data_IF_939125766858
#
_entry.id   IF_939125766858
#
_cell.length_a   1.000
_cell.length_b   1.000
_cell.length_c   1.000
_cell.angle_alpha   90.00
_cell.angle_beta   90.00
_cell.angle_gamma   90.00
#
_symmetry.space_group_name_H-M   'P 1'
#
loop_
_entity.id
_entity.type
_entity.pdbx_description
1 polymer ?
#
# COMPACT_ATOMS: atom_id res chain seq x y z
N UNK A 1 16.13 -7.98 -25.10
CA UNK A 1 15.25 -7.22 -26.45
C UNK A 1 15.47 -8.96 -27.28
N UNK A 2 13.74 -8.71 -28.27
CA UNK A 2 13.52 -10.22 -29.09
C UNK A 2 15.14 -10.50 -30.36
N UNK A 3 15.28 -8.97 -30.52
CA UNK A 3 16.41 -9.63 -31.73
C UNK A 3 17.34 -9.83 -30.78
N UNK A 4 17.36 -9.64 -29.86
CA UNK A 4 18.86 -10.65 -29.06
C UNK A 4 18.90 -12.16 -28.55
N UNK A 5 17.58 -12.59 -28.71
CA UNK A 5 16.97 -13.92 -28.42
C UNK A 5 17.39 -14.86 -29.92
N UNK A 6 17.59 -14.33 -30.49
CA UNK A 6 17.57 -15.44 -31.93
C UNK A 6 16.67 -15.82 -32.66
N UNK A 7 17.05 -17.30 -32.37
CA UNK A 7 15.58 -18.14 -32.80
C UNK A 7 14.92 -18.03 -31.81
N UNK A 8 14.72 -18.42 -30.86
CA UNK A 8 13.87 -17.93 -29.13
C UNK A 8 13.58 -16.86 -29.48
N UNK A 9 13.84 -15.85 -30.21
CA UNK A 9 12.83 -14.41 -30.11
C UNK A 9 11.61 -14.37 -31.15
N UNK A 10 11.20 -13.48 -31.72
CA UNK A 10 9.76 -13.56 -32.67
C UNK A 10 10.00 -14.75 -33.42
N UNK A 11 8.96 -15.36 -33.59
CA UNK A 11 8.44 -16.72 -34.33
C UNK A 11 7.15 -15.70 -34.88
N UNK A 12 7.08 -16.17 -36.31
CA UNK A 12 6.01 -15.79 -37.00
C UNK A 12 5.16 -17.24 -36.86
N UNK A 13 3.67 -16.89 -36.35
CA UNK A 13 2.92 -17.68 -36.06
C UNK A 13 1.73 -17.89 -37.32
N UNK A 14 1.77 -18.70 -38.21
CA UNK A 14 0.99 -19.14 -39.33
C UNK A 14 -0.76 -18.99 -38.65
N UNK A 15 -1.14 -18.20 -39.09
CA UNK A 15 -2.54 -18.19 -39.13
C UNK A 15 -3.33 -18.13 -40.62
N UNK A 16 -4.32 -19.76 -40.56
CA UNK A 16 -4.59 -20.00 -41.68
C UNK A 16 -5.74 -19.05 -42.01
N UNK A 17 -6.04 -18.47 -42.83
CA UNK A 17 -6.97 -17.47 -42.97
C UNK A 17 -7.89 -18.39 -44.31
N UNK A 18 -9.59 -18.59 -44.04
CA UNK A 18 -10.57 -18.55 -44.91
C UNK A 18 -10.11 -18.04 -45.95
N UNK A 19 -10.48 -18.80 -47.28
CA UNK A 19 -10.77 -18.09 -48.54
C UNK A 19 -11.98 -16.95 -48.33
N UNK A 20 -11.79 -15.62 -48.05
CA UNK A 20 -12.82 -14.66 -48.01
C UNK A 20 -12.38 -13.18 -48.37
N UNK A 21 -13.41 -12.49 -48.79
CA UNK A 21 -12.87 -11.50 -49.11
C UNK A 21 -12.22 -10.49 -48.11
N UNK A 22 -10.95 -9.49 -48.60
CA UNK A 22 -10.57 -8.36 -47.26
C UNK A 22 -11.81 -7.45 -47.51
N UNK A 23 -12.70 -7.07 -46.46
CA UNK A 23 -13.08 -6.17 -46.15
C UNK A 23 -12.66 -4.66 -45.23
N UNK A 24 -12.98 -3.63 -45.35
CA UNK A 24 -12.47 -2.47 -44.42
C UNK A 24 -13.75 -2.33 -43.45
N UNK A 25 -13.65 -2.38 -42.46
CA UNK A 25 -14.77 -2.52 -41.73
C UNK A 25 -14.01 -2.27 -39.97
N UNK A 26 -14.54 -1.57 -39.07
CA UNK A 26 -14.37 -2.27 -37.74
C UNK A 26 -14.82 -3.43 -36.90
N UNK A 27 -14.16 -3.97 -36.11
CA UNK A 27 -14.43 -5.17 -35.71
C UNK A 27 -15.23 -4.98 -35.03
N UNK A 28 -16.39 -5.76 -34.84
CA UNK A 28 -17.54 -5.96 -33.89
C UNK A 28 -17.43 -5.11 -32.57
N UNK A 29 -16.21 -5.99 -31.67
CA UNK A 29 -15.42 -5.53 -30.28
C UNK A 29 -15.45 -4.00 -30.39
N UNK A 30 -14.98 -3.43 -31.19
CA UNK A 30 -14.71 -2.32 -31.21
C UNK A 30 -15.89 -1.21 -30.92
N UNK A 31 -17.37 -1.84 -30.85
CA UNK A 31 -18.58 -0.87 -30.28
C UNK A 31 -18.52 -1.18 -29.05
N UNK A 32 -17.97 -2.14 -28.24
CA UNK A 32 -18.19 -2.60 -26.43
C UNK A 32 -17.13 -1.82 -26.23
N UNK A 33 -17.84 -0.33 -25.66
CA UNK A 33 -16.74 0.55 -24.63
C UNK A 33 -16.49 0.08 -23.52
N UNK A 34 -17.62 -1.06 -22.80
CA UNK A 34 -17.98 -0.56 -21.50
C UNK A 34 -17.35 -2.07 -21.01
N UNK A 35 -17.41 -3.21 -21.58
CA UNK A 35 -17.52 -4.39 -21.11
C UNK A 35 -16.27 -4.43 -19.95
N UNK A 36 -14.91 -4.46 -20.01
CA UNK A 36 -13.88 -4.30 -19.57
C UNK A 36 -13.79 -3.84 -18.42
N UNK A 37 -14.52 -1.77 -18.78
CA UNK A 37 -14.44 -1.21 -17.69
C UNK A 37 -15.77 -1.62 -16.30
N UNK A 38 -16.67 -2.17 -16.89
CA UNK A 38 -17.33 -2.19 -15.73
C UNK A 38 -16.79 -4.01 -15.50
N UNK A 39 -15.78 -5.33 -15.81
CA UNK A 39 -15.29 -6.45 -15.52
C UNK A 39 -14.63 -5.81 -14.46
N UNK A 40 -13.60 -4.86 -14.72
CA UNK A 40 -12.69 -4.03 -13.74
C UNK A 40 -13.03 -3.55 -12.68
N UNK A 41 -14.19 -2.53 -12.68
CA UNK A 41 -14.59 -2.21 -11.26
C UNK A 41 -15.50 -3.38 -10.60
N UNK A 42 -16.03 -3.80 -11.06
CA UNK A 42 -17.03 -5.32 -10.50
C UNK A 42 -15.69 -6.17 -9.70
N UNK A 43 -14.31 -6.07 -10.21
CA UNK A 43 -13.17 -7.18 -9.54
C UNK A 43 -12.76 -6.38 -7.97
N UNK A 44 -13.04 -4.95 -8.30
CA UNK A 44 -12.18 -4.10 -7.51
C UNK A 44 -12.76 -4.19 -5.74
N UNK A 45 -12.43 -4.33 -4.71
CA UNK A 45 -12.55 -4.39 -3.28
C UNK A 45 -12.91 -2.93 -3.10
N UNK A 46 -14.09 -2.59 -2.09
CA UNK A 46 -14.56 -1.89 -1.45
C UNK A 46 -13.87 -0.31 -1.40
N UNK A 47 -12.67 -0.57 -0.89
CA UNK A 47 -11.46 0.41 -0.58
C UNK A 47 -11.07 0.76 -2.21
N UNK A 48 -10.45 -0.06 -3.36
CA UNK A 48 -10.26 0.01 -4.37
C UNK A 48 -11.30 0.62 -5.57
N UNK A 49 -12.50 0.93 -5.00
CA UNK A 49 -13.45 1.34 -5.82
C UNK A 49 -13.74 2.79 -5.09
N UNK A 50 -13.42 2.94 -4.01
CA UNK A 50 -13.15 4.37 -3.56
C UNK A 50 -12.45 4.97 -3.63
N UNK A 51 -11.28 4.43 -3.69
CA UNK A 51 -10.45 5.02 -4.72
C UNK A 51 -10.22 5.29 -5.97
N UNK A 52 -11.19 4.57 -6.60
CA UNK A 52 -11.39 5.24 -7.81
C UNK A 52 -11.93 6.44 -7.99
N UNK A 53 -13.44 6.44 -7.37
CA UNK A 53 -13.97 7.65 -7.16
C UNK A 53 -13.10 8.78 -6.55
N UNK A 54 -12.70 8.97 -5.63
CA UNK A 54 -12.34 10.09 -5.41
C UNK A 54 -10.82 10.37 -6.41
N UNK A 55 -10.42 9.44 -7.33
CA UNK A 55 -9.41 9.98 -8.13
C UNK A 55 -10.12 10.68 -9.50
N UNK A 56 -11.37 9.94 -9.59
CA UNK A 56 -11.85 10.85 -11.15
C UNK A 56 -12.41 11.98 -10.24
N UNK A 57 -12.91 11.95 -9.00
CA UNK A 57 -13.41 13.27 -8.39
C UNK A 57 -11.98 14.33 -8.20
N UNK A 58 -11.27 13.88 -7.92
CA UNK A 58 -9.74 14.92 -8.14
C UNK A 58 -9.42 15.32 -9.02
N UNK A 59 -9.29 14.92 -10.50
CA UNK A 59 -8.59 15.00 -11.85
C UNK A 59 -10.12 16.32 -12.60
N UNK A 60 -11.12 15.42 -12.41
CA UNK A 60 -12.27 16.46 -12.99
C UNK A 60 -12.63 17.27 -11.92
N UNK A 61 -12.33 17.78 -10.63
CA UNK A 61 -12.56 19.26 -10.02
C UNK A 61 -11.72 20.55 -10.50
N UNK A 62 -10.38 19.89 -11.50
CA UNK A 62 -9.83 20.28 -12.33
C UNK A 62 -9.99 21.11 -13.77
N UNK A 63 -11.07 20.31 -14.08
CA UNK A 63 -11.55 20.65 -15.54
C UNK A 63 -12.67 21.52 -15.44
N UNK A 64 -12.46 23.19 -15.66
CA UNK A 64 -13.22 23.87 -15.70
C UNK A 64 -14.38 23.67 -16.52
N UNK A 65 -14.66 23.18 -17.52
CA UNK A 65 -15.88 23.18 -18.20
C UNK A 65 -17.03 22.61 -17.93
N UNK A 66 -18.07 22.58 -17.10
CA UNK A 66 -18.63 21.43 -16.96
C UNK A 66 -19.52 20.70 -17.43
N UNK A 67 -19.53 21.15 -19.18
CA UNK A 67 -20.10 20.04 -19.89
C UNK A 67 -19.54 18.80 -20.64
N UNK A 68 -18.02 19.00 -20.06
CA UNK A 68 -17.05 18.51 -19.98
C UNK A 68 -16.74 17.04 -18.56
N UNK A 69 -17.43 17.54 -17.80
CA UNK A 69 -17.71 17.16 -16.18
C UNK A 69 -19.00 16.05 -16.29
N UNK A 70 -19.71 16.73 -17.06
CA UNK A 70 -21.32 16.23 -17.50
C UNK A 70 -21.05 14.92 -18.67
N UNK A 71 -20.26 15.36 -19.93
CA UNK A 71 -20.31 13.92 -20.49
C UNK A 71 -19.42 12.95 -19.82
N UNK A 72 -18.44 13.21 -18.71
CA UNK A 72 -17.77 12.39 -18.33
C UNK A 72 -18.25 11.15 -17.36
N UNK A 73 -19.34 11.86 -16.83
CA UNK A 73 -20.48 11.14 -15.67
C UNK A 73 -21.23 10.46 -17.00
N UNK A 74 -21.92 10.79 -17.38
CA UNK A 74 -22.72 10.15 -18.55
C UNK A 74 -21.98 8.68 -19.09
N UNK A 75 -20.55 8.74 -19.07
CA UNK A 75 -19.70 7.84 -20.04
C UNK A 75 -19.21 6.65 -18.50
N UNK A 76 -19.20 7.28 -17.20
CA UNK A 76 -19.14 6.38 -15.71
C UNK A 76 -20.55 6.03 -16.16
N UNK A 77 -21.46 6.39 -16.05
CA UNK A 77 -22.97 6.01 -15.83
C UNK A 77 -23.05 4.67 -16.58
N UNK A 78 -22.60 4.23 -17.85
CA UNK A 78 -22.41 2.59 -18.60
C UNK A 78 -21.65 1.61 -17.69
N UNK A 79 -20.98 2.27 -16.67
CA UNK A 79 -19.97 1.29 -16.06
C UNK A 79 -20.38 0.77 -14.86
N UNK A 80 -20.98 1.83 -13.58
CA UNK A 80 -21.46 1.53 -12.50
C UNK A 80 -22.45 2.47 -12.63
N UNK A 81 -23.25 2.56 -11.58
CA UNK A 81 -24.16 4.03 -10.92
C UNK A 81 -24.06 4.13 -9.71
N UNK A 82 -22.89 3.00 -8.84
CA UNK A 82 -22.35 3.56 -7.50
C UNK A 82 -20.85 4.16 -7.67
N UNK A 83 -20.73 3.92 -8.91
CA UNK A 83 -19.19 4.89 -9.94
C UNK A 83 -19.38 6.49 -10.12
N UNK A 84 -20.44 6.67 -10.88
CA UNK A 84 -21.48 7.39 -11.19
C UNK A 84 -21.79 8.66 -10.74
N UNK A 85 -22.30 8.14 -9.36
CA UNK A 85 -22.98 8.83 -8.06
C UNK A 85 -21.90 9.14 -7.39
N UNK A 86 -20.97 7.91 -7.01
CA UNK A 86 -19.80 8.76 -6.04
C UNK A 86 -19.27 10.00 -6.50
N UNK A 87 -19.28 9.97 -7.79
CA UNK A 87 -18.09 11.07 -8.43
C UNK A 87 -18.63 12.12 -8.65
N UNK A 88 -20.60 12.05 -8.98
CA UNK A 88 -20.85 13.22 -8.91
C UNK A 88 -21.51 13.90 -7.98
N UNK A 89 -21.25 13.35 -7.20
CA UNK A 89 -21.62 13.84 -5.55
C UNK A 89 -20.59 14.76 -5.03
N UNK A 90 -19.27 14.22 -5.48
CA UNK A 90 -18.14 14.94 -4.87
C UNK A 90 -18.06 15.94 -5.93
N UNK A 91 -18.33 16.26 -7.36
CA UNK A 91 -18.31 17.63 -7.82
C UNK A 91 -19.46 18.51 -8.06
N UNK A 92 -20.65 17.94 -7.00
CA UNK A 92 -21.68 18.85 -6.63
C UNK A 92 -22.87 18.82 -7.52
N UNK A 93 -22.99 17.78 -8.48
CA UNK A 93 -23.76 17.31 -10.23
C UNK A 93 -24.22 15.99 -9.83
N UNK A 94 -25.35 16.40 -10.88
CA UNK A 94 -26.36 15.08 -10.82
C UNK A 94 -25.89 14.36 -11.83
N UNK A 95 -26.19 12.78 -11.78
CA UNK A 95 -25.81 11.96 -12.62
C UNK A 95 -26.53 11.85 -13.82
N UNK A 96 -26.24 12.32 -15.23
CA UNK A 96 -26.92 12.39 -16.31
C UNK A 96 -27.03 11.09 -17.04
N UNK A 97 -28.18 11.18 -17.81
CA UNK A 97 -28.32 10.06 -18.47
C UNK A 97 -27.26 9.11 -19.03
N UNK A 98 -26.84 7.95 -19.11
CA UNK A 98 -25.80 7.34 -19.66
C UNK A 98 -26.04 7.42 -20.82
N UNK A 99 -24.52 7.87 -21.73
CA UNK A 99 -24.22 8.05 -23.13
C UNK A 99 -24.75 7.26 -24.08
N UNK A 100 -25.50 7.39 -25.17
CA UNK A 100 -25.71 6.70 -26.06
C UNK A 100 -24.97 5.25 -26.58
N UNK A 101 -25.24 4.25 -26.72
CA UNK A 101 -24.23 2.83 -26.95
C UNK A 101 -23.67 3.06 -28.34
N UNK A 102 -22.65 2.88 -29.17
CA UNK A 102 -22.18 2.35 -30.34
C UNK A 102 -23.29 1.76 -30.79
N UNK A 103 -22.45 0.62 -30.09
CA UNK A 103 -23.97 -0.64 -30.75
C UNK A 103 -25.71 -0.60 -30.16
N UNK A 104 -26.42 -1.41 -31.18
CA UNK A 104 -27.48 -1.73 -30.36
C UNK A 104 -27.05 -3.19 -29.75
N UNK A 105 -26.65 -3.91 -29.89
CA UNK A 105 -25.90 -4.99 -29.06
C UNK A 105 -25.84 -5.27 -27.41
N UNK A 106 -26.27 -6.03 -26.51
CA UNK A 106 -26.06 -5.79 -25.06
C UNK A 106 -24.94 -5.44 -25.05
N UNK A 107 -24.34 -5.33 -23.93
CA UNK A 107 -22.51 -4.73 -23.67
C UNK A 107 -22.42 -6.48 -22.81
N UNK A 108 -21.59 -7.22 -22.99
CA UNK A 108 -21.25 -8.60 -22.83
C UNK A 108 -20.46 -8.15 -21.05
N UNK A 109 -21.07 -9.29 -20.37
CA UNK A 109 -20.66 -8.98 -18.72
C UNK A 109 -19.81 -10.42 -18.49
N UNK A 110 -18.88 -10.31 -18.04
CA UNK A 110 -17.83 -10.91 -17.66
C UNK A 110 -17.98 -10.92 -16.11
N UNK A 111 -17.52 -12.40 -15.68
CA UNK A 111 -17.41 -12.67 -14.24
C UNK A 111 -16.55 -11.99 -13.31
N UNK A 112 -16.41 -11.68 -12.43
CA UNK A 112 -15.57 -10.69 -11.66
C UNK A 112 -13.80 -11.50 -11.55
N UNK A 113 -12.84 -10.95 -11.82
CA UNK A 113 -11.42 -11.68 -11.53
C UNK A 113 -10.76 -11.05 -10.67
N UNK A 114 -10.37 -11.97 -9.52
CA UNK A 114 -9.64 -11.75 -8.55
C UNK A 114 -8.70 -10.96 -8.92
N UNK A 115 -7.55 -11.62 -10.00
CA UNK A 115 -6.41 -11.03 -10.11
C UNK A 115 -6.72 -9.43 -11.07
N UNK A 116 -7.28 -8.80 -11.00
CA UNK A 116 -7.30 -8.09 -11.19
C UNK A 116 -7.48 -6.82 -10.04
N UNK A 117 -7.35 -7.15 -8.77
CA UNK A 117 -7.14 -6.22 -7.75
C UNK A 117 -5.98 -6.06 -7.17
N UNK A 118 -5.42 -5.07 -6.87
CA UNK A 118 -3.67 -4.87 -6.00
C UNK A 118 -3.60 -5.80 -5.18
N UNK A 119 -4.74 -6.23 -4.29
CA UNK A 119 -4.69 -6.84 -3.25
C UNK A 119 -4.78 -8.30 -3.16
N UNK A 120 -4.96 -8.95 -4.69
CA UNK A 120 -4.82 -10.49 -5.16
C UNK A 120 -3.66 -10.88 -5.17
N UNK A 121 -2.92 -11.08 -4.03
CA UNK A 121 -1.28 -11.96 -4.24
C UNK A 121 -0.97 -12.98 -4.00
N UNK A 122 -1.41 -14.29 -4.65
CA UNK A 122 -1.33 -15.30 -4.65
C UNK A 122 0.13 -15.99 -5.17
N UNK A 123 0.48 -16.33 -3.81
CA UNK A 123 2.15 -17.08 -3.34
C UNK A 123 2.95 -15.70 -3.07
N UNK A 124 2.47 -14.36 -2.71
CA UNK A 124 3.00 -13.12 -2.36
C UNK A 124 2.56 -13.35 -0.43
N UNK A 125 4.09 -14.13 0.02
CA UNK A 125 3.86 -14.73 1.63
C UNK A 125 5.00 -13.41 2.53
N UNK A 126 4.95 -13.21 3.07
CA UNK A 126 6.13 -12.59 3.62
C UNK A 126 6.57 -10.96 3.60
N UNK A 127 7.76 -10.62 3.86
CA UNK A 127 8.04 -9.24 3.51
C UNK A 127 9.27 -9.09 2.75
N UNK A 128 9.55 -9.60 1.81
CA UNK A 128 10.86 -10.07 0.83
C UNK A 128 10.30 -8.75 -0.27
N UNK A 129 11.51 -8.35 -0.08
CA UNK A 129 12.10 -7.01 -0.85
C UNK A 129 10.76 -5.63 -0.60
N UNK A 130 10.38 -5.93 0.54
CA UNK A 130 9.85 -4.80 1.52
C UNK A 130 10.72 -4.03 2.28
N UNK A 131 10.46 -2.25 2.21
CA UNK A 131 11.61 -1.60 2.56
C UNK A 131 10.84 -1.36 4.34
N UNK A 132 11.76 -1.36 5.29
CA UNK A 132 11.22 -1.46 6.47
C UNK A 132 12.07 0.06 7.14
N UNK A 133 11.55 1.18 7.30
CA UNK A 133 12.30 1.98 8.35
C UNK A 133 12.38 1.87 9.63
N UNK A 134 13.28 1.69 10.50
CA UNK A 134 13.49 1.71 11.93
C UNK A 134 13.96 2.98 12.69
N UNK A 135 13.11 3.47 13.29
CA UNK A 135 13.19 4.83 13.25
C UNK A 135 13.95 4.95 14.85
N UNK A 136 15.69 4.92 14.65
CA UNK A 136 16.10 4.97 16.15
C UNK A 136 17.16 6.55 16.42
N UNK A 137 17.34 6.81 17.71
CA UNK A 137 18.14 7.65 17.98
C UNK A 137 19.15 7.56 19.11
N UNK A 138 19.67 8.26 19.90
CA UNK A 138 20.27 7.72 20.87
C UNK A 138 19.66 7.51 22.65
N UNK A 139 20.86 6.37 23.25
CA UNK A 139 19.78 5.11 24.08
C UNK A 139 18.93 4.09 23.77
N UNK A 140 19.04 3.61 22.60
CA UNK A 140 18.28 2.66 21.96
C UNK A 140 19.32 1.49 22.71
N UNK A 141 18.09 -0.10 22.89
CA UNK A 141 19.24 -0.56 23.48
C UNK A 141 19.81 -1.50 21.92
N UNK A 142 21.21 -1.72 21.55
CA UNK A 142 22.05 -1.51 20.21
C UNK A 142 22.15 -2.76 19.53
N UNK A 143 22.08 -3.79 20.33
CA UNK A 143 22.18 -5.27 19.91
C UNK A 143 20.50 -6.15 19.76
N UNK A 144 19.78 -5.60 20.42
CA UNK A 144 18.06 -6.05 19.44
C UNK A 144 17.38 -5.23 18.18
N UNK A 145 18.43 -3.91 17.95
CA UNK A 145 17.86 -3.30 16.56
C UNK A 145 19.37 -4.06 15.99
N UNK A 146 20.38 -4.59 16.10
CA UNK A 146 21.16 -5.30 15.26
C UNK A 146 20.33 -6.72 14.73
N UNK A 147 19.88 -7.34 16.15
CA UNK A 147 18.99 -8.97 15.81
C UNK A 147 17.88 -8.43 14.90
N UNK A 148 17.22 -7.42 15.37
CA UNK A 148 15.80 -7.30 14.48
C UNK A 148 15.86 -6.97 12.78
N UNK A 149 17.60 -6.13 12.81
CA UNK A 149 17.69 -5.57 11.40
C UNK A 149 18.28 -7.06 10.85
N UNK A 150 18.68 -8.31 11.01
CA UNK A 150 19.34 -9.30 10.70
C UNK A 150 18.20 -10.43 10.30
N UNK A 151 17.31 -9.92 11.35
CA UNK A 151 16.26 -10.93 11.16
C UNK A 151 15.41 -10.46 9.81
N UNK A 152 15.28 -9.43 9.80
CA UNK A 152 14.44 -8.86 8.70
C UNK A 152 15.04 -8.92 7.06
N UNK A 153 16.65 -8.42 7.42
CA UNK A 153 17.45 -9.29 5.95
C UNK A 153 17.01 -10.59 6.16
N UNK A 154 17.45 -11.55 6.62
CA UNK A 154 17.12 -13.23 7.03
C UNK A 154 15.67 -13.35 6.10
N UNK A 155 14.57 -12.86 6.30
CA UNK A 155 13.00 -12.87 5.93
C UNK A 155 13.45 -12.02 3.81
N UNK A 156 14.22 -11.41 3.80
CA UNK A 156 14.42 -10.52 2.53
C UNK A 156 13.88 -9.39 2.15
N UNK A 157 13.67 -8.75 3.79
CA UNK A 157 13.21 -7.29 3.67
C UNK A 157 14.23 -6.36 3.56
N UNK A 158 13.81 -5.18 3.41
CA UNK A 158 15.27 -4.24 2.59
C UNK A 158 15.02 -3.38 4.47
N UNK A 159 15.49 -3.51 5.85
CA UNK A 159 15.66 -2.71 6.62
C UNK A 159 16.12 -1.44 6.29
N UNK A 160 16.03 -0.14 6.92
CA UNK A 160 16.67 0.66 7.40
C UNK A 160 16.83 1.28 8.38
N UNK A 161 18.23 2.06 9.22
CA UNK A 161 18.28 3.03 10.06
C UNK A 161 17.88 4.04 9.69
N UNK A 162 16.82 4.83 10.64
CA UNK A 162 17.00 5.72 10.23
C UNK A 162 16.88 6.96 11.34
N UNK A 163 17.15 8.14 11.39
CA UNK A 163 17.49 8.69 12.86
C UNK A 163 17.45 10.20 12.26
N UNK A 164 16.85 10.87 12.94
CA UNK A 164 17.22 12.75 12.97
C UNK A 164 18.82 13.20 12.26
N UNK A 165 19.54 12.77 12.28
CA UNK A 165 20.73 13.02 11.94
C UNK A 165 21.77 11.83 11.27
N UNK A 166 22.09 12.12 10.12
CA UNK A 166 23.14 10.60 10.02
C UNK A 166 24.63 10.77 10.75
N UNK A 167 25.23 9.63 10.85
CA UNK A 167 26.12 9.86 11.94
C UNK A 167 25.97 8.53 12.77
N UNK A 168 27.07 8.69 14.01
CA UNK A 168 26.82 7.72 15.45
C UNK A 168 25.93 7.79 16.09
N UNK A 169 24.87 7.51 16.49
CA UNK A 169 24.36 7.06 17.86
C UNK A 169 24.81 6.45 18.85
N UNK A 170 24.38 6.86 20.10
CA UNK A 170 25.28 6.35 21.24
C UNK A 170 24.05 5.41 22.26
N UNK A 171 24.28 4.04 22.12
CA UNK A 171 23.35 3.05 22.93
C UNK A 171 23.52 3.40 24.20
N UNK A 172 22.33 2.40 24.94
CA UNK A 172 22.34 2.34 25.94
C UNK A 172 23.63 1.79 26.83
N UNK A 173 24.35 0.65 26.28
CA UNK A 173 25.58 0.57 27.08
C UNK A 173 26.48 0.99 27.04
N UNK A 174 26.53 2.47 25.88
CA UNK A 174 28.05 3.41 25.16
C UNK A 174 28.16 2.51 24.07
N UNK A 175 27.81 1.97 23.32
CA UNK A 175 28.20 1.26 21.68
C UNK A 175 27.85 2.15 20.93
N UNK A 176 27.99 1.94 19.54
CA UNK A 176 27.65 2.69 18.86
C UNK A 176 26.90 2.13 17.32
N UNK A 177 25.68 2.72 17.05
CA UNK A 177 24.91 2.42 16.00
C UNK A 177 25.17 3.46 14.88
N UNK A 178 24.93 2.91 13.22
CA UNK A 178 25.59 4.33 12.35
C UNK A 178 24.26 4.61 11.44
N UNK A 179 23.44 5.47 11.68
CA UNK A 179 22.50 6.09 11.05
C UNK A 179 22.56 5.42 9.84
N UNK A 180 21.71 5.15 8.91
CA UNK A 180 22.20 4.64 7.28
C UNK A 180 21.37 6.34 6.37
N UNK A 181 20.06 6.38 7.12
CA UNK A 181 19.33 7.82 6.98
C UNK A 181 19.02 8.26 7.35
N UNK A 182 19.01 9.66 7.08
CA UNK A 182 18.32 11.08 7.81
C UNK A 182 16.67 11.21 7.67
N UNK A 183 16.35 11.96 8.22
CA UNK A 183 14.79 11.90 7.95
C UNK A 183 14.38 12.78 7.12
N UNK A 184 15.27 13.90 6.64
CA UNK A 184 15.33 14.59 5.56
C UNK A 184 15.53 13.91 4.31
N UNK A 185 16.47 12.93 4.65
CA UNK A 185 16.45 12.26 3.00
C UNK A 185 15.78 11.11 2.57
N UNK A 186 14.85 10.56 4.24
CA UNK A 186 14.09 9.10 3.77
C UNK A 186 12.65 9.57 3.94
N UNK A 187 12.14 9.67 2.93
CA UNK A 187 10.75 10.51 3.02
C UNK A 187 10.25 9.11 3.40
N UNK A 188 8.97 9.13 4.11
CA UNK A 188 7.89 8.25 4.42
C UNK A 188 7.37 7.26 2.88
N UNK A 189 7.56 8.19 2.35
CA UNK A 189 6.62 7.31 0.37
C UNK A 189 7.99 5.97 0.12
N UNK A 190 8.80 5.89 0.81
CA UNK A 190 9.93 5.14 -0.04
C UNK A 190 10.14 3.72 1.08
N UNK A 191 9.06 3.79 2.05
CA UNK A 191 9.24 2.87 2.79
C UNK A 191 7.73 2.13 3.10
N UNK A 192 7.59 0.42 3.18
CA UNK A 192 6.40 -0.26 3.01
C UNK A 192 5.92 -0.19 4.85
N UNK A 193 6.71 -0.08 5.51
CA UNK A 193 6.45 -0.08 7.02
C UNK A 193 7.54 0.69 7.55
N UNK A 194 7.12 0.70 9.15
CA UNK A 194 7.76 1.53 10.68
C UNK A 194 7.92 0.84 11.44
N UNK A 195 9.12 0.72 11.89
CA UNK A 195 9.39 0.16 13.41
C UNK A 195 9.92 1.55 14.12
N UNK A 196 9.33 1.64 15.19
CA UNK A 196 9.83 2.52 16.21
C UNK A 196 10.69 2.23 17.09
N UNK A 197 11.42 2.33 17.52
CA UNK A 197 12.72 1.87 18.58
C UNK A 197 12.26 2.00 20.19
N UNK A 198 12.25 0.93 21.01
CA UNK A 198 12.37 1.22 22.18
C UNK A 198 13.47 2.02 23.33
N UNK A 199 13.29 3.52 22.84
CA UNK A 199 14.00 4.32 24.22
C UNK A 199 13.33 5.84 24.05
N UNK A 200 13.21 5.77 25.73
CA UNK A 200 12.86 7.64 26.04
C UNK A 200 13.46 8.46 25.44
N UNK A 201 14.99 8.25 25.65
CA UNK A 201 15.63 9.05 24.80
C UNK A 201 15.80 9.34 23.65
N UNK A 202 15.84 8.39 22.73
CA UNK A 202 15.62 8.13 21.26
C UNK A 202 13.77 8.68 21.27
N UNK A 203 12.86 8.58 21.71
CA UNK A 203 11.47 9.36 21.70
C UNK A 203 12.04 10.46 22.15
N UNK A 204 12.39 11.07 23.29
CA UNK A 204 12.36 12.77 23.29
C UNK A 204 13.08 13.83 21.99
N UNK A 205 14.53 12.94 21.81
CA UNK A 205 14.96 13.13 20.36
C UNK A 205 13.82 13.16 18.83
N UNK A 206 13.67 12.28 18.96
CA UNK A 206 12.47 12.19 17.65
C UNK A 206 11.24 12.83 17.71
N UNK A 207 10.51 13.33 19.19
CA UNK A 207 9.61 13.87 18.74
C UNK A 207 9.98 15.47 18.66
N UNK A 208 10.62 15.85 19.02
CA UNK A 208 10.95 17.52 18.99
C UNK A 208 11.57 17.63 17.22
N UNK A 209 11.37 16.47 16.13
CA UNK A 209 11.62 16.48 15.06
C UNK A 209 10.60 16.50 14.35
N UNK A 210 9.86 17.74 13.69
CA UNK A 210 8.88 17.47 13.22
C UNK A 210 8.74 16.41 11.67
N UNK A 211 10.24 16.22 10.94
CA UNK A 211 9.90 14.77 10.40
C UNK A 211 9.49 13.57 10.80
N UNK A 212 9.99 13.89 12.13
CA UNK A 212 9.49 12.19 12.52
C UNK A 212 8.21 11.98 13.15
N UNK A 213 7.33 12.98 13.21
CA UNK A 213 5.89 12.92 13.77
C UNK A 213 5.60 12.73 11.83
N UNK A 214 5.96 13.64 11.33
CA UNK A 214 5.26 13.66 9.65
C UNK A 214 5.41 12.22 9.16
N UNK A 215 6.44 11.90 9.09
CA UNK A 215 6.72 10.39 8.39
C UNK A 215 5.76 9.38 9.34
N UNK A 216 5.22 9.57 10.48
CA UNK A 216 4.55 8.74 11.21
C UNK A 216 2.68 9.12 10.77
N UNK A 217 2.56 10.33 10.50
CA UNK A 217 1.20 10.97 10.33
C UNK A 217 1.00 10.19 8.43
N UNK A 218 2.13 10.33 8.32
CA UNK A 218 2.13 9.81 6.79
C UNK A 218 2.13 8.27 6.69
N UNK A 219 2.53 7.42 7.50
CA UNK A 219 2.29 6.01 7.61
C UNK A 219 0.99 5.40 8.15
N UNK A 220 0.71 6.25 8.42
CA UNK A 220 -0.39 6.02 9.38
C UNK A 220 -1.85 6.60 8.06
N UNK A 221 -1.76 7.61 7.27
CA UNK A 221 -2.79 8.48 6.48
C UNK A 221 -2.53 7.01 5.38
N UNK A 222 -1.88 6.59 4.87
CA UNK A 222 -1.19 5.72 3.30
C UNK A 222 -1.64 4.09 4.26
N UNK A 223 -2.09 3.91 5.09
CA UNK A 223 -2.33 2.50 6.00
C UNK A 223 -1.24 1.40 5.78
N UNK A 224 -0.22 1.99 6.00
CA UNK A 224 0.98 0.89 5.92
C UNK A 224 1.06 0.37 7.59
N UNK A 225 1.37 -0.58 7.68
CA UNK A 225 2.19 -1.32 9.12
C UNK A 225 2.98 -0.55 9.56
N UNK A 226 2.66 -0.42 11.16
CA UNK A 226 3.86 0.34 11.89
C UNK A 226 3.38 -0.71 13.38
N UNK A 227 4.98 -0.94 13.92
CA UNK A 227 4.94 -1.27 15.15
C UNK A 227 6.29 -0.17 16.13
N UNK A 228 5.12 -0.22 17.08
CA UNK A 228 5.93 0.78 18.18
C UNK A 228 6.25 -0.15 19.19
N UNK A 229 7.86 -0.14 19.61
CA UNK A 229 8.19 -1.06 20.68
C UNK A 229 8.38 -0.42 22.15
N UNK A 230 7.78 -0.76 23.41
CA UNK A 230 7.86 -0.49 24.21
C UNK A 230 7.26 1.06 24.63
N UNK A 231 8.49 2.37 24.67
CA UNK A 231 7.92 4.09 25.08
C UNK A 231 7.94 4.37 23.65
N UNK A 232 8.33 3.53 22.37
CA UNK A 232 7.66 4.36 20.78
C UNK A 232 6.53 4.37 20.92
N UNK A 233 5.67 3.73 22.07
CA UNK A 233 3.93 3.90 21.90
C UNK A 233 3.60 5.59 21.76
N UNK A 234 4.62 6.17 22.72
CA UNK A 234 4.60 7.73 22.95
C UNK A 234 5.01 8.41 22.38
N UNK A 235 5.84 7.86 21.08
CA UNK A 235 5.63 9.03 20.06
C UNK A 235 4.57 8.90 18.83
N UNK A 236 3.79 7.68 18.64
CA UNK A 236 2.81 7.47 18.25
C UNK A 236 1.63 8.68 18.74
N UNK A 237 1.47 8.34 19.95
CA UNK A 237 0.68 9.25 20.93
C UNK A 237 0.62 11.10 20.55
N UNK A 238 2.22 11.04 20.62
CA UNK A 238 2.42 12.57 20.24
C UNK A 238 2.19 12.77 18.42
N UNK A 239 2.42 12.03 17.31
CA UNK A 239 2.05 11.88 16.43
C UNK A 239 0.29 12.29 15.58
N UNK A 240 -0.41 11.38 16.98
CA UNK A 240 -2.05 12.22 17.06
C UNK A 240 -2.51 10.65 15.95
N UNK A 241 -1.68 9.88 16.21
CA UNK A 241 -2.21 8.49 15.61
C UNK A 241 -2.82 7.70 17.05
N UNK A 242 -4.46 7.41 17.15
CA UNK A 242 -5.06 6.67 17.62
C UNK A 242 -4.68 5.19 17.88
N UNK A 243 -4.82 5.02 19.02
CA UNK A 243 -4.53 3.48 19.47
C UNK A 243 -5.40 2.49 18.91
N UNK A 244 -6.11 2.63 18.59
CA UNK A 244 -7.32 1.80 17.90
C UNK A 244 -8.48 2.45 17.04
N UNK A 245 -8.88 1.65 15.85
CA UNK A 245 -8.98 2.08 14.68
C UNK A 245 -10.96 2.20 15.57
N UNK A 246 -11.45 3.00 14.32
CA UNK A 246 -13.19 3.17 14.63
C UNK A 246 -13.89 1.79 14.86
N UNK A 247 -13.44 0.27 14.48
CA UNK A 247 -14.17 -1.03 14.68
C UNK A 247 -13.79 -1.02 16.03
N UNK A 248 -12.97 -0.61 16.74
CA UNK A 248 -12.36 -0.44 18.48
C UNK A 248 -11.29 -1.82 18.63
N UNK A 249 -10.77 -2.32 17.38
CA UNK A 249 -9.41 -2.73 17.23
C UNK A 249 -8.22 -2.14 17.28
N UNK A 250 -7.18 -2.65 18.30
CA UNK A 250 -5.93 -2.45 18.33
C UNK A 250 -4.81 -1.88 16.83
N UNK A 251 -4.71 -0.42 16.99
CA UNK A 251 -4.10 -0.70 15.50
C UNK A 251 -2.15 -0.66 15.65
N UNK A 252 -1.70 -0.79 17.18
CA UNK A 252 -0.39 -1.30 17.29
C UNK A 252 -0.51 -2.05 17.92
N UNK A 253 0.56 -2.74 17.92
CA UNK A 253 1.33 -4.12 18.74
C UNK A 253 2.32 -3.25 19.59
N UNK A 254 1.74 -2.96 21.14
CA UNK A 254 2.64 -2.70 21.57
C UNK A 254 3.17 -3.76 22.52
N UNK A 255 5.19 -3.82 22.26
CA UNK A 255 5.56 -5.03 23.39
C UNK A 255 6.73 -4.33 23.99
N UNK A 256 6.31 -4.99 25.74
CA UNK A 256 7.24 -4.20 26.40
C UNK A 256 8.38 -4.75 26.53
N UNK A 257 8.88 -6.33 26.20
CA UNK A 257 10.05 -6.16 25.54
C UNK A 257 10.26 -7.24 24.67
N UNK A 258 10.74 -7.19 23.94
CA UNK A 258 11.06 -8.46 22.42
C UNK A 258 12.35 -8.96 22.87
N UNK A 259 11.79 -10.76 23.30
CA UNK A 259 13.14 -11.30 23.26
C UNK A 259 13.16 -12.40 22.47
N UNK A 260 14.45 -12.38 21.01
CA UNK A 260 14.62 -13.37 20.27
C UNK A 260 15.06 -15.06 20.89
N UNK A 261 14.05 -15.87 20.56
CA UNK A 261 14.81 -17.08 21.27
C UNK A 261 15.68 -17.30 20.03
N UNK A 262 16.75 -17.83 19.64
CA UNK A 262 17.66 -18.48 19.11
C UNK A 262 17.33 -20.07 18.51
N UNK A 263 17.21 -19.92 16.80
CA UNK A 263 16.57 -20.85 16.08
C UNK A 263 14.68 -21.06 16.28
N UNK A 264 13.77 -20.18 16.01
CA UNK A 264 12.77 -19.69 15.58
C UNK A 264 12.43 -18.88 15.13
N UNK A 265 11.80 -18.92 13.82
CA UNK A 265 11.25 -17.83 13.01
C UNK A 265 9.91 -17.64 13.76
N UNK A 266 9.78 -17.25 15.12
CA UNK A 266 8.54 -16.59 15.68
C UNK A 266 9.07 -15.43 16.55
N UNK A 267 8.51 -13.73 16.38
CA UNK A 267 8.59 -13.21 17.45
C UNK A 267 7.94 -13.36 19.06
N UNK A 268 8.09 -13.54 20.37
CA UNK A 268 7.64 -13.84 21.51
C UNK A 268 7.51 -12.82 22.27
N UNK A 269 6.44 -12.40 22.26
CA UNK A 269 6.19 -11.22 23.02
C UNK A 269 5.68 -11.28 24.32
N UNK A 270 6.97 -11.10 25.29
CA UNK A 270 6.70 -11.35 26.80
C UNK A 270 6.36 -10.30 27.62
N UNK A 271 5.24 -10.75 27.75
CA UNK A 271 4.18 -9.90 29.12
C UNK A 271 3.05 -11.45 29.87
N UNK A 272 2.81 -11.21 30.91
CA UNK A 272 2.26 -11.45 31.73
C UNK A 272 0.81 -11.76 31.29
N UNK A 273 0.09 -12.96 31.26
CA UNK A 273 -0.96 -13.98 30.49
C UNK A 273 -1.26 -13.94 29.13
N UNK A 274 -1.06 -14.79 28.83
CA UNK A 274 -1.00 -15.38 27.28
C UNK A 274 0.09 -15.10 26.32
N UNK A 275 1.07 -15.96 26.05
CA UNK A 275 1.79 -16.06 25.06
C UNK A 275 1.12 -15.86 23.86
N UNK A 276 1.09 -15.00 22.94
CA UNK A 276 0.82 -15.05 21.74
C UNK A 276 2.28 -14.77 20.71
N UNK A 277 2.07 -16.36 19.98
CA UNK A 277 3.48 -16.91 19.27
C UNK A 277 2.59 -15.72 18.02
N UNK A 278 3.95 -14.81 17.49
CA UNK A 278 3.39 -14.06 15.78
C UNK A 278 4.37 -15.00 15.21
N UNK A 279 4.58 -15.21 13.89
CA UNK A 279 5.59 -15.49 12.80
C UNK A 279 5.88 -14.32 11.94
N UNK A 280 7.07 -14.20 12.01
CA UNK A 280 7.33 -12.62 11.40
C UNK A 280 6.68 -12.68 10.15
N UNK A 281 6.28 -13.51 9.42
CA UNK A 281 5.06 -13.59 8.51
C UNK A 281 3.73 -13.09 8.40
N UNK A 282 3.03 -12.81 9.52
CA UNK A 282 2.11 -12.27 9.89
C UNK A 282 1.83 -10.54 10.27
N UNK A 283 3.12 -9.88 9.92
CA UNK A 283 3.21 -8.34 9.38
C UNK A 283 1.49 -8.01 8.66
N UNK A 284 1.02 -9.33 7.98
CA UNK A 284 0.12 -9.32 7.10
C UNK A 284 -1.49 -8.51 7.50
N UNK A 285 -1.18 -8.02 8.75
CA UNK A 285 -2.60 -8.32 9.57
C UNK A 285 -2.90 -7.05 10.24
N UNK A 286 -2.76 -6.24 9.77
CA UNK A 286 -3.15 -4.53 9.87
C UNK A 286 -3.63 -4.09 8.44
N UNK A 287 -3.76 -4.59 7.45
CA UNK A 287 -3.89 -4.44 6.14
C UNK A 287 -5.66 -5.10 5.94
N UNK A 288 -6.64 -5.40 7.26
CA UNK A 288 -7.82 -5.68 7.00
C UNK A 288 -9.03 -4.45 6.86
N UNK A 289 -9.43 -4.72 5.51
CA UNK A 289 -10.73 -4.03 5.29
C UNK A 289 -10.68 -2.71 6.34
N UNK A 290 -10.86 -2.21 5.00
CA UNK A 290 -11.78 -1.02 5.84
C UNK A 290 -13.15 -1.19 4.23
#
# INVERSE_FOLDING_TARGET
CPFQAGMAGYVSYPQPIAAEDKVRGNPELFSDHYSQAQLFWNSQSAVEQAHIIAAFRFELTRVQVPAIRERVLSLLANIHPDLAGGVAQGLGMFVPAPMPLASSLPTPTYPVSPALSLLFRPGQTGIRTKRIAILVGHGVETESIKNLYADLLAEGAVPRLVGCNLGRIKGLNGDTLDIEISLEAGPPVLYDAVIVADSDAAILELSKNAHSLDFLRQQYRHCKPMLAIGSGVNLLSQASIPSKLPDGRGRTCSASSMSLQPGGSTLQMGSSRKAMSWPVSRLRLLSGSL
#
